data_IF_623125592583
#
_entry.id   IF_623125592583
#
_cell.length_a   1.000
_cell.length_b   1.000
_cell.length_c   1.000
_cell.angle_alpha   90.00
_cell.angle_beta   90.00
_cell.angle_gamma   90.00
#
_symmetry.space_group_name_H-M   'P 1'
#
loop_
_entity.id
_entity.type
_entity.pdbx_description
1 polymer ?
#
# COMPACT_ATOMS: atom_id res chain seq x y z
N UNK A 1 33.52 49.33 -18.11
CA UNK A 1 32.28 48.82 -18.88
C UNK A 1 32.64 48.23 -19.97
N UNK A 2 31.57 46.66 -19.71
CA UNK A 2 30.51 46.46 -20.67
C UNK A 2 30.09 45.59 -18.87
N UNK A 3 28.48 45.33 -19.10
CA UNK A 3 27.15 45.76 -18.07
C UNK A 3 26.90 43.77 -17.96
N UNK A 4 26.70 43.96 -16.71
CA UNK A 4 26.41 42.38 -16.04
C UNK A 4 24.98 41.87 -17.09
N UNK A 5 24.69 40.88 -17.09
CA UNK A 5 23.59 40.21 -17.42
C UNK A 5 22.98 39.17 -16.57
N UNK A 6 22.13 39.81 -15.64
CA UNK A 6 21.67 38.92 -14.98
C UNK A 6 20.21 37.61 -15.18
N UNK A 7 20.80 36.72 -15.60
CA UNK A 7 19.77 35.75 -16.22
C UNK A 7 19.60 35.16 -14.76
N UNK A 8 18.18 35.65 -14.33
CA UNK A 8 17.75 35.36 -13.18
C UNK A 8 16.70 33.74 -13.69
N UNK A 9 17.69 32.15 -13.40
CA UNK A 9 17.13 31.20 -13.88
C UNK A 9 16.41 30.44 -12.89
N UNK A 10 15.07 31.16 -12.62
CA UNK A 10 13.69 30.91 -11.64
C UNK A 10 14.01 29.55 -11.09
N UNK A 11 14.17 29.46 -9.88
CA UNK A 11 14.26 28.30 -8.58
C UNK A 11 13.21 27.59 -8.75
N UNK A 12 12.42 27.49 -9.58
CA UNK A 12 11.25 27.01 -9.24
C UNK A 12 10.55 25.43 -10.10
N UNK A 13 12.35 25.28 -10.69
CA UNK A 13 12.07 23.78 -11.62
C UNK A 13 12.46 22.63 -10.59
N UNK A 14 12.71 22.58 -9.43
CA UNK A 14 13.70 21.84 -8.79
C UNK A 14 12.42 20.86 -8.26
N UNK A 15 10.91 20.95 -7.90
CA UNK A 15 10.42 19.95 -7.21
C UNK A 15 9.36 19.41 -8.34
N UNK A 16 9.67 19.26 -9.32
CA UNK A 16 8.97 18.23 -10.35
C UNK A 16 9.14 16.98 -10.11
N UNK A 17 9.17 16.31 -8.75
CA UNK A 17 8.89 14.93 -8.71
C UNK A 17 8.70 13.96 -10.27
N UNK A 18 8.86 14.09 -11.14
CA UNK A 18 7.97 13.06 -11.97
C UNK A 18 7.81 11.27 -11.19
N UNK A 19 6.52 11.29 -11.02
CA UNK A 19 5.97 10.49 -10.15
C UNK A 19 6.09 9.24 -11.22
N UNK A 20 7.12 8.28 -11.08
CA UNK A 20 6.82 7.04 -12.03
C UNK A 20 5.85 6.93 -12.24
N UNK A 21 5.47 6.00 -13.68
CA UNK A 21 3.78 5.61 -13.78
C UNK A 21 2.95 4.91 -13.43
N UNK A 22 2.12 5.29 -12.56
CA UNK A 22 0.98 4.31 -11.84
C UNK A 22 1.63 2.66 -12.19
N UNK A 23 2.03 1.52 -11.21
CA UNK A 23 1.93 0.24 -11.87
C UNK A 23 0.61 0.11 -12.82
N UNK A 24 1.04 -0.60 -13.58
CA UNK A 24 -0.27 -1.37 -14.17
C UNK A 24 -0.80 -2.79 -13.04
N UNK A 25 -2.28 -2.23 -12.90
CA UNK A 25 -2.83 -2.86 -11.95
C UNK A 25 -3.38 -4.29 -12.19
N UNK A 26 -2.57 -5.53 -11.71
CA UNK A 26 -3.15 -6.98 -12.23
C UNK A 26 -3.71 -7.46 -11.28
N UNK A 27 -5.13 -7.50 -12.10
CA UNK A 27 -6.53 -8.11 -11.35
C UNK A 27 -5.94 -9.59 -11.20
N UNK A 28 -6.84 -9.91 -10.05
CA UNK A 28 -6.33 -11.33 -9.45
C UNK A 28 -7.41 -12.03 -8.92
N UNK A 29 -7.42 -13.27 -9.33
CA UNK A 29 -8.77 -14.29 -8.53
C UNK A 29 -8.68 -14.00 -7.11
N UNK A 30 -9.09 -15.19 -6.62
CA UNK A 30 -9.48 -15.22 -4.88
C UNK A 30 -8.13 -15.95 -4.50
N UNK A 31 -7.79 -17.22 -5.57
CA UNK A 31 -6.39 -18.01 -4.52
C UNK A 31 -5.37 -17.04 -4.85
N UNK A 32 -4.69 -16.46 -6.55
CA UNK A 32 -4.02 -15.59 -6.64
C UNK A 32 -3.60 -14.28 -5.09
N UNK A 33 -4.80 -14.06 -4.71
CA UNK A 33 -4.95 -12.65 -4.17
C UNK A 33 -4.68 -13.36 -2.57
N UNK A 34 -5.31 -14.42 -2.57
CA UNK A 34 -4.59 -15.42 -0.89
C UNK A 34 -3.61 -15.27 -0.65
N UNK A 35 -2.47 -15.71 -1.80
CA UNK A 35 -1.05 -16.09 -2.42
C UNK A 35 -0.56 -14.84 -1.93
N UNK A 36 -0.82 -13.56 -2.73
CA UNK A 36 0.22 -12.79 -2.53
C UNK A 36 -0.17 -12.16 -0.97
N UNK A 37 -1.26 -12.31 -0.14
CA UNK A 37 -1.64 -11.41 1.39
C UNK A 37 -0.37 -12.94 1.81
N UNK A 38 -0.52 -14.19 1.81
CA UNK A 38 0.64 -15.25 2.66
C UNK A 38 1.72 -14.77 2.35
N UNK A 39 2.35 -14.02 0.84
CA UNK A 39 3.26 -13.60 0.53
C UNK A 39 4.25 -12.18 1.68
N UNK A 40 2.90 -11.14 1.65
CA UNK A 40 3.40 -9.76 1.64
C UNK A 40 4.07 -10.64 3.56
N UNK A 41 2.58 -10.96 4.38
CA UNK A 41 2.87 -11.39 5.69
C UNK A 41 3.93 -12.60 5.77
N UNK A 42 4.76 -13.54 4.95
CA UNK A 42 6.19 -14.22 5.09
C UNK A 42 7.04 -13.66 4.93
N UNK A 43 7.04 -12.20 3.74
CA UNK A 43 8.43 -11.37 3.70
C UNK A 43 8.23 -10.81 4.99
N UNK A 44 7.33 -10.21 6.08
CA UNK A 44 7.07 -9.00 6.86
C UNK A 44 6.66 -9.69 7.98
N UNK A 45 7.29 -10.82 8.54
CA UNK A 45 6.49 -10.92 9.74
C UNK A 45 6.77 -10.16 10.83
N UNK A 46 7.62 -9.48 11.21
CA UNK A 46 7.42 -8.72 12.11
C UNK A 46 6.52 -7.49 12.27
N UNK A 47 5.98 -7.00 10.96
CA UNK A 47 5.19 -5.82 10.82
C UNK A 47 3.87 -6.35 10.28
N UNK A 48 3.44 -7.22 9.53
CA UNK A 48 2.48 -7.70 9.14
C UNK A 48 1.56 -9.15 9.54
N UNK A 49 0.49 -9.06 9.93
CA UNK A 49 -0.15 -10.47 9.78
C UNK A 49 -1.33 -10.44 9.39
N UNK A 50 -1.56 -11.74 8.86
CA UNK A 50 -2.60 -12.12 8.23
C UNK A 50 -3.65 -12.99 9.11
N UNK A 51 -5.10 -12.78 8.69
CA UNK A 51 -6.22 -12.85 9.82
C UNK A 51 -7.07 -13.10 8.70
N UNK A 52 -7.69 -14.44 9.38
CA UNK A 52 -8.90 -14.93 8.90
C UNK A 52 -10.11 -14.07 9.51
N UNK A 53 -11.40 -13.13 9.66
CA UNK A 53 -12.08 -12.37 9.50
C UNK A 53 -13.57 -13.35 10.00
N UNK A 54 -13.50 -14.18 8.34
CA UNK A 54 -14.63 -14.83 8.39
C UNK A 54 -14.76 -15.85 7.04
N UNK A 55 -16.19 -16.27 6.72
CA UNK A 55 -16.37 -16.64 5.69
C UNK A 55 -17.52 -16.00 5.26
N UNK A 56 -17.32 -15.71 3.73
CA UNK A 56 -18.32 -15.14 3.16
C UNK A 56 -19.56 -16.50 2.62
N UNK A 57 -20.55 -16.12 2.29
CA UNK A 57 -22.03 -16.67 1.95
C UNK A 57 -21.41 -17.77 0.73
N UNK A 58 -20.67 -17.72 0.23
CA UNK A 58 -20.13 -18.75 -0.66
C UNK A 58 -18.71 -19.77 -0.12
N UNK A 59 -18.83 -19.26 1.17
CA UNK A 59 -17.68 -20.83 1.65
C UNK A 59 -16.24 -20.06 1.52
N UNK A 60 -15.82 -19.00 0.97
CA UNK A 60 -14.75 -18.44 0.87
C UNK A 60 -14.33 -17.64 1.86
N UNK A 61 -13.24 -18.02 2.53
CA UNK A 61 -12.64 -16.80 3.48
C UNK A 61 -12.26 -15.36 3.22
N UNK A 62 -12.54 -14.74 4.01
CA UNK A 62 -12.22 -13.42 4.26
C UNK A 62 -11.18 -13.12 4.90
N UNK A 63 -9.92 -12.54 4.27
CA UNK A 63 -8.66 -12.16 4.52
C UNK A 63 -8.57 -10.68 4.77
N UNK A 64 -7.53 -10.51 5.62
CA UNK A 64 -7.15 -9.44 6.08
C UNK A 64 -5.45 -9.24 6.91
N UNK A 65 -5.20 -8.51 6.46
CA UNK A 65 -4.09 -7.77 7.00
C UNK A 65 -3.54 -6.83 7.59
N UNK A 66 -3.14 -7.17 9.03
CA UNK A 66 -2.84 -5.64 10.05
C UNK A 66 -1.39 -5.60 9.46
N UNK A 67 -1.18 -4.56 9.55
CA UNK A 67 -0.22 -3.35 9.79
C UNK A 67 0.28 -3.29 10.50
N UNK A 68 1.14 -2.66 11.19
CA UNK A 68 1.62 -2.13 12.64
C UNK A 68 3.31 -2.55 12.83
N UNK A 69 3.93 -1.16 12.97
CA UNK A 69 5.20 -1.63 13.89
C UNK A 69 5.65 -2.12 15.13
N UNK A 70 6.93 -2.97 15.60
CA UNK A 70 6.82 -3.09 16.60
C UNK A 70 6.57 -2.53 18.09
N UNK A 71 5.72 -2.87 18.81
CA UNK A 71 5.61 -1.85 20.41
C UNK A 71 3.85 -1.32 19.74
N UNK A 72 3.79 -0.98 18.55
CA UNK A 72 2.56 -0.13 18.46
C UNK A 72 1.21 -1.00 17.56
N UNK A 73 1.43 -2.34 17.67
CA UNK A 73 0.73 -3.62 17.34
C UNK A 73 -1.17 -3.37 18.93
N UNK A 74 -0.58 -3.32 20.22
CA UNK A 74 -1.30 -3.32 21.02
C UNK A 74 -1.51 -1.93 21.87
N UNK A 75 -1.37 -1.26 21.36
CA UNK A 75 -1.60 0.28 21.62
C UNK A 75 -2.72 0.77 21.69
N UNK A 76 -3.74 0.83 22.63
CA UNK A 76 -4.81 0.73 22.16
C UNK A 76 -4.94 2.35 22.41
N UNK A 77 -4.15 3.52 22.24
CA UNK A 77 -4.00 4.73 22.58
C UNK A 77 -3.66 5.13 20.94
N UNK A 78 -3.25 4.28 20.43
CA UNK A 78 -2.73 4.51 18.60
C UNK A 78 -3.77 4.25 17.63
N UNK A 79 -4.33 5.57 16.48
CA UNK A 79 -5.63 5.47 15.75
C UNK A 79 -5.10 4.38 14.90
N UNK A 80 -6.63 3.52 14.59
CA UNK A 80 -6.27 2.75 13.44
C UNK A 80 -7.01 3.09 12.47
N UNK A 81 -6.62 2.73 11.34
CA UNK A 81 -7.46 2.71 9.93
C UNK A 81 -7.37 1.52 9.20
N UNK A 82 -9.08 1.34 9.21
CA UNK A 82 -9.16 0.41 8.21
C UNK A 82 -9.71 0.78 6.62
N UNK A 83 -9.32 0.01 5.69
CA UNK A 83 -9.36 -0.15 4.26
C UNK A 83 -9.63 -1.25 3.72
N UNK A 84 -11.16 -1.10 3.87
CA UNK A 84 -11.98 -2.52 2.89
C UNK A 84 -11.71 -2.35 1.17
N UNK A 85 -11.70 -3.76 0.46
CA UNK A 85 -12.02 -3.43 -1.08
C UNK A 85 -12.65 -4.50 -1.54
N UNK A 86 -13.03 -4.72 -2.93
CA UNK A 86 -13.99 -5.34 -3.05
C UNK A 86 -15.34 -5.79 -2.80
N UNK A 87 -16.05 -4.80 -2.26
CA UNK A 87 -17.30 -4.42 -1.66
C UNK A 87 -18.04 -5.12 -2.57
N UNK A 88 -17.88 -4.54 -3.37
CA UNK A 88 -18.75 -4.82 -4.62
C UNK A 88 -18.14 -5.50 -5.93
N UNK A 89 -18.56 -6.44 -5.82
CA UNK A 89 -17.84 -8.24 -6.59
C UNK A 89 -17.47 -7.21 -8.40
N UNK A 90 -18.59 -6.51 -8.58
CA UNK A 90 -17.84 -6.26 -10.53
C UNK A 90 -16.58 -5.33 -10.26
N UNK A 91 -16.57 -4.23 -9.13
CA UNK A 91 -15.08 -3.57 -9.06
C UNK A 91 -13.84 -4.24 -8.94
N UNK A 92 -13.32 -5.58 -8.97
CA UNK A 92 -11.89 -6.29 -8.67
C UNK A 92 -11.16 -5.56 -8.58
N UNK A 93 -10.91 -4.64 -9.58
CA UNK A 93 -9.90 -3.84 -9.46
C UNK A 93 -9.32 -3.17 -7.71
N UNK A 94 -10.52 -2.77 -7.07
CA UNK A 94 -10.07 -2.35 -5.99
C UNK A 94 -9.25 -3.15 -4.90
N UNK A 95 -9.28 -4.67 -5.04
CA UNK A 95 -8.41 -5.25 -4.88
C UNK A 95 -7.28 -5.07 -4.60
N UNK A 96 -6.94 -5.14 -6.39
CA UNK A 96 -5.70 -4.31 -6.74
C UNK A 96 -4.87 -3.76 -6.18
N UNK A 97 -5.71 -2.50 -6.23
CA UNK A 97 -5.02 -1.35 -5.62
C UNK A 97 -5.25 -1.59 -3.89
N UNK A 98 -5.95 -1.95 -3.30
CA UNK A 98 -5.70 -2.26 -1.93
C UNK A 98 -4.22 -3.24 -1.62
N UNK A 99 -4.09 -4.19 -2.38
CA UNK A 99 -3.33 -4.98 -2.29
C UNK A 99 -1.83 -4.40 -2.62
N UNK A 100 -1.84 -3.44 -3.74
CA UNK A 100 -0.30 -2.29 -3.99
C UNK A 100 -0.03 -1.22 -2.85
N UNK A 101 -1.48 -0.85 -2.36
CA UNK A 101 -1.01 -0.10 -0.81
C UNK A 101 0.01 -0.94 -0.29
N UNK A 102 -0.96 -1.84 0.53
CA UNK A 102 -0.48 -2.97 1.15
C UNK A 102 1.32 -3.26 0.84
N UNK A 103 1.11 -3.75 -0.01
CA UNK A 103 2.94 -4.11 -0.34
C UNK A 103 4.24 -3.19 -0.20
N UNK A 104 3.53 -1.77 -0.83
CA UNK A 104 4.39 -0.38 -0.42
C UNK A 104 4.34 -0.05 0.52
N UNK A 105 3.38 -0.14 1.30
CA UNK A 105 3.50 0.14 3.06
C UNK A 105 4.32 -0.94 3.98
N UNK A 106 4.12 -2.35 3.51
CA UNK A 106 4.83 -3.35 4.13
C UNK A 106 6.89 -3.15 3.69
N UNK A 107 6.92 -2.61 2.80
CA UNK A 107 8.58 -2.61 1.69
C UNK A 107 9.00 -1.26 2.18
N UNK A 108 8.26 -0.29 2.31
CA UNK A 108 8.96 1.05 2.87
C UNK A 108 9.01 1.03 3.63
N UNK A 109 8.36 0.06 4.82
CA UNK A 109 8.60 0.66 6.22
C UNK A 109 9.70 0.83 6.64
N UNK A 110 10.16 2.33 7.68
CA UNK A 110 10.88 3.02 7.76
C UNK A 110 12.17 3.23 6.95
N UNK A 111 11.95 3.57 5.60
CA UNK A 111 12.96 3.85 4.94
C UNK A 111 12.46 4.88 3.62
N UNK A 112 10.90 5.27 3.98
CA UNK A 112 10.80 6.47 3.18
C UNK A 112 11.06 7.54 4.26
N UNK A 113 11.23 8.71 3.24
CA UNK A 113 12.06 9.97 4.09
C UNK A 113 10.62 11.32 3.79
#
# INVERSE_FOLDING_TARGET
MPILSLAGASLLAMFAQEEPPAPALVLRNHAELLRELKSIASEHPELVELHKLGDSRGGRAIEALRLAGAGAKDDPARPALLLVANLDGARVYSSAVALEHARALAQRYASDD
#
